data_IF_420205876737
#
_entry.id   IF_420205876737
#
_cell.length_a   1.000
_cell.length_b   1.000
_cell.length_c   1.000
_cell.angle_alpha   90.00
_cell.angle_beta   90.00
_cell.angle_gamma   90.00
#
_symmetry.space_group_name_H-M   'P 1'
#
loop_
_entity.id
_entity.type
_entity.pdbx_description
1 polymer ?
#
# COMPACT_ATOMS: atom_id res chain seq x y z
N UNK A 1 39.85 -35.49 -12.57
CA UNK A 1 39.35 -34.64 -13.19
C UNK A 1 38.62 -33.41 -12.12
N UNK A 2 39.63 -32.48 -11.90
CA UNK A 2 39.12 -31.42 -11.31
C UNK A 2 38.25 -30.06 -11.94
N UNK A 3 38.18 -29.95 -13.10
CA UNK A 3 38.11 -29.05 -13.85
C UNK A 3 36.49 -28.46 -13.47
N UNK A 4 35.45 -29.77 -13.35
CA UNK A 4 33.87 -28.99 -12.96
C UNK A 4 33.29 -28.56 -11.93
N UNK A 5 34.62 -29.02 -10.98
CA UNK A 5 33.96 -28.36 -9.64
C UNK A 5 34.11 -27.42 -9.36
N UNK A 6 35.27 -26.80 -10.54
CA UNK A 6 36.18 -25.29 -10.04
C UNK A 6 34.90 -24.40 -10.85
N UNK A 7 34.35 -24.83 -11.90
CA UNK A 7 32.92 -23.99 -12.69
C UNK A 7 32.37 -23.80 -11.41
N UNK A 8 31.13 -24.58 -10.65
CA UNK A 8 30.14 -24.69 -9.97
C UNK A 8 30.34 -23.55 -8.98
N UNK A 9 31.59 -24.21 -8.17
CA UNK A 9 31.94 -22.73 -7.16
C UNK A 9 32.44 -21.57 -7.70
N UNK A 10 32.62 -21.17 -8.86
CA UNK A 10 33.09 -19.96 -9.32
C UNK A 10 31.52 -19.49 -9.70
N UNK A 11 30.59 -20.25 -10.35
CA UNK A 11 29.16 -19.64 -10.26
C UNK A 11 28.43 -19.09 -8.96
N UNK A 12 28.77 -20.09 -8.33
CA UNK A 12 27.77 -19.90 -6.76
C UNK A 12 28.57 -18.54 -6.17
N UNK A 13 30.34 -18.44 -6.00
CA UNK A 13 30.54 -16.93 -6.11
C UNK A 13 30.20 -15.62 -6.61
N UNK A 14 30.09 -15.86 -8.00
CA UNK A 14 29.68 -14.97 -8.77
C UNK A 14 28.03 -14.17 -8.53
N UNK A 15 27.57 -15.41 -8.18
CA UNK A 15 25.88 -15.48 -7.88
C UNK A 15 25.56 -14.71 -6.25
N UNK A 16 26.51 -14.89 -5.66
CA UNK A 16 26.17 -13.98 -4.42
C UNK A 16 27.40 -13.04 -4.53
N UNK A 17 27.98 -12.61 -5.65
CA UNK A 17 28.49 -10.95 -5.85
C UNK A 17 27.43 -10.46 -5.96
N UNK A 18 26.53 -11.08 -6.95
CA UNK A 18 25.65 -10.14 -7.79
C UNK A 18 24.86 -10.03 -7.17
N UNK A 19 23.93 -10.94 -6.11
CA UNK A 19 22.99 -10.98 -4.89
C UNK A 19 23.34 -9.68 -3.97
N UNK A 20 24.93 -9.62 -3.33
CA UNK A 20 25.31 -8.34 -2.60
C UNK A 20 25.14 -6.85 -3.51
N UNK A 21 24.47 -6.52 -4.59
CA UNK A 21 24.78 -5.56 -5.53
C UNK A 21 23.01 -5.43 -5.69
N UNK A 22 22.42 -6.83 -5.41
CA UNK A 22 20.83 -6.92 -5.52
C UNK A 22 20.01 -6.36 -4.59
N UNK A 23 20.52 -7.07 -3.39
CA UNK A 23 20.26 -7.06 -1.84
C UNK A 23 21.55 -6.64 -1.03
N UNK A 24 21.82 -5.29 -1.07
CA UNK A 24 22.63 -4.80 0.20
C UNK A 24 22.13 -5.34 2.06
N UNK A 25 20.74 -5.47 1.83
CA UNK A 25 20.69 -5.70 3.02
C UNK A 25 19.46 -6.82 3.65
N UNK A 26 19.80 -8.28 3.51
CA UNK A 26 18.75 -9.22 3.49
C UNK A 26 17.29 -8.72 4.58
N UNK A 27 17.17 -7.90 5.33
CA UNK A 27 16.45 -8.27 6.34
C UNK A 27 15.01 -6.92 6.06
N UNK A 28 15.10 -6.54 5.05
CA UNK A 28 13.94 -6.01 4.01
C UNK A 28 12.74 -6.91 3.56
N UNK A 29 13.07 -8.03 3.90
CA UNK A 29 11.68 -8.98 3.02
C UNK A 29 11.37 -9.32 5.09
N UNK A 30 11.67 -9.35 5.74
CA UNK A 30 11.40 -9.77 7.13
C UNK A 30 10.16 -8.92 7.49
N UNK A 31 10.07 -8.05 7.51
CA UNK A 31 9.06 -6.86 7.40
C UNK A 31 7.85 -6.66 6.41
N UNK A 32 7.87 -7.90 5.39
CA UNK A 32 7.01 -7.94 4.46
C UNK A 32 5.95 -8.63 5.05
N UNK A 33 4.99 -8.18 4.73
CA UNK A 33 3.57 -9.09 5.22
C UNK A 33 3.47 -10.03 4.31
N UNK A 34 2.88 -11.24 4.86
CA UNK A 34 2.76 -12.67 4.25
C UNK A 34 1.32 -12.49 2.83
N UNK A 35 0.66 -11.41 2.93
CA UNK A 35 -0.21 -11.22 2.02
C UNK A 35 0.91 -10.59 0.67
N UNK A 36 1.73 -9.41 1.28
CA UNK A 36 2.36 -9.07 -0.11
C UNK A 36 3.91 -10.11 -0.12
N UNK A 37 4.16 -10.82 0.37
CA UNK A 37 5.25 -11.94 -0.48
C UNK A 37 3.95 -12.87 -1.33
N UNK A 38 2.61 -13.19 -0.49
CA UNK A 38 2.18 -14.03 -2.10
C UNK A 38 2.06 -13.20 -3.17
N UNK A 39 1.73 -11.92 -3.33
CA UNK A 39 1.24 -10.95 -4.43
C UNK A 39 2.78 -10.91 -4.77
N UNK A 40 4.03 -10.96 -4.42
CA UNK A 40 5.33 -10.71 -4.97
C UNK A 40 5.62 -11.99 -5.80
N UNK A 41 5.26 -12.83 -5.02
CA UNK A 41 5.83 -14.86 -5.61
C UNK A 41 4.85 -15.01 -6.79
N UNK A 42 3.25 -14.67 -6.82
CA UNK A 42 2.67 -14.59 -8.49
C UNK A 42 2.99 -13.68 -9.43
N UNK A 43 3.08 -12.50 -8.97
CA UNK A 43 4.08 -11.48 -10.11
C UNK A 43 5.15 -12.32 -10.87
N UNK A 44 6.31 -12.29 -9.82
CA UNK A 44 7.55 -12.44 -10.50
C UNK A 44 7.18 -13.86 -10.99
N UNK A 45 6.61 -14.54 -11.18
CA UNK A 45 6.50 -15.96 -11.77
C UNK A 45 5.40 -15.54 -12.89
N UNK A 46 4.83 -14.51 -13.00
CA UNK A 46 4.34 -14.13 -14.26
C UNK A 46 5.29 -13.34 -14.95
N UNK A 47 6.28 -12.75 -14.25
CA UNK A 47 7.11 -12.11 -15.18
C UNK A 47 8.55 -13.15 -16.13
N UNK A 48 8.67 -14.08 -15.34
CA UNK A 48 9.48 -15.40 -15.56
C UNK A 48 9.03 -16.01 -16.70
N UNK A 49 7.89 -16.51 -16.42
CA UNK A 49 7.21 -16.86 -17.45
C UNK A 49 6.76 -16.41 -18.83
N UNK A 50 6.29 -14.98 -19.04
CA UNK A 50 6.72 -13.68 -20.09
C UNK A 50 7.78 -14.10 -20.70
N UNK A 51 8.94 -13.90 -19.97
CA UNK A 51 10.45 -13.87 -20.54
C UNK A 51 10.59 -14.98 -20.88
N UNK A 52 10.10 -16.39 -20.63
CA UNK A 52 10.79 -17.61 -21.05
C UNK A 52 9.71 -18.40 -22.03
N UNK A 53 7.99 -17.82 -22.20
CA UNK A 53 7.61 -18.30 -23.20
C UNK A 53 7.48 -17.32 -24.51
N UNK A 54 8.13 -16.07 -24.45
CA UNK A 54 7.94 -15.07 -25.74
C UNK A 54 9.44 -15.10 -26.06
N UNK A 55 10.13 -15.69 -25.53
CA UNK A 55 12.09 -15.60 -26.32
C UNK A 55 12.48 -14.25 -25.74
N UNK A 56 11.63 -13.35 -24.64
CA UNK A 56 11.93 -11.84 -24.57
C UNK A 56 12.92 -12.04 -23.06
N UNK A 57 13.98 -11.29 -22.84
CA UNK A 57 14.51 -11.35 -21.83
C UNK A 57 13.63 -10.75 -20.47
N UNK A 58 14.33 -11.01 -19.46
CA UNK A 58 13.88 -10.07 -18.30
C UNK A 58 13.71 -8.94 -18.54
N UNK A 59 14.45 -8.19 -18.75
CA UNK A 59 14.12 -6.53 -18.91
C UNK A 59 13.41 -6.30 -19.82
N UNK A 60 12.77 -6.34 -20.76
CA UNK A 60 11.87 -6.27 -21.79
C UNK A 60 10.31 -7.02 -20.99
N UNK A 61 10.48 -7.88 -19.74
CA UNK A 61 9.04 -8.16 -19.14
C UNK A 61 9.09 -6.99 -17.72
N UNK A 62 10.25 -6.77 -17.35
CA UNK A 62 10.34 -5.78 -16.28
C UNK A 62 9.68 -4.03 -17.10
N UNK A 63 10.47 -3.70 -18.16
CA UNK A 63 10.45 -2.14 -18.67
C UNK A 63 8.92 -2.16 -19.37
N UNK A 64 8.30 -3.36 -19.75
CA UNK A 64 6.65 -3.42 -20.54
C UNK A 64 5.93 -2.33 -19.71
N UNK A 65 6.07 -1.37 -19.30
CA UNK A 65 5.13 -0.20 -18.46
C UNK A 65 5.59 1.03 -18.34
N UNK A 66 5.11 2.19 -18.72
CA UNK A 66 5.27 3.58 -18.84
C UNK A 66 4.85 3.82 -16.71
N UNK A 67 4.09 3.07 -16.36
CA UNK A 67 3.53 3.45 -14.94
C UNK A 67 4.50 3.03 -13.42
N UNK A 68 4.97 4.04 -13.07
CA UNK A 68 6.16 4.30 -12.19
C UNK A 68 5.86 3.10 -11.06
N UNK A 69 4.42 3.19 -10.66
CA UNK A 69 3.72 2.27 -9.81
C UNK A 69 3.82 0.71 -10.01
N UNK A 70 3.52 0.62 -11.04
CA UNK A 70 3.54 -0.81 -11.86
C UNK A 70 5.02 -1.12 -12.30
N UNK A 71 6.23 -0.14 -12.39
CA UNK A 71 7.78 -0.58 -12.65
C UNK A 71 7.83 -1.29 -10.99
N UNK A 72 7.84 0.01 -10.45
CA UNK A 72 8.62 -0.16 -8.96
C UNK A 72 8.26 -1.51 -8.33
N UNK A 73 6.66 -1.97 -8.69
CA UNK A 73 6.34 -3.33 -7.98
C UNK A 73 6.36 -4.57 -8.66
N UNK A 74 6.93 -4.25 -9.85
CA UNK A 74 7.62 -5.60 -10.96
C UNK A 74 8.99 -5.73 -10.32
N UNK A 75 9.74 -4.99 -10.09
CA UNK A 75 11.09 -4.49 -9.70
C UNK A 75 11.42 -5.35 -8.30
N UNK A 76 10.44 -5.00 -7.12
CA UNK A 76 10.44 -5.60 -5.68
C UNK A 76 9.91 -6.71 -5.77
N UNK A 77 9.17 -7.15 -6.74
CA UNK A 77 8.60 -8.19 -6.82
C UNK A 77 9.75 -9.17 -7.78
N UNK A 78 10.17 -8.88 -8.37
CA UNK A 78 11.33 -9.70 -8.87
C UNK A 78 12.61 -10.26 -7.89
N UNK A 79 12.97 -8.66 -7.58
CA UNK A 79 14.05 -8.60 -6.27
C UNK A 79 13.16 -9.88 -5.42
N UNK A 80 12.54 -10.28 -4.95
CA UNK A 80 11.77 -10.80 -3.97
C UNK A 80 12.16 -12.45 -3.91
N UNK A 81 11.62 -12.96 -5.54
CA UNK A 81 11.90 -13.98 -6.47
C UNK A 81 13.29 -14.25 -6.66
N UNK A 82 13.96 -13.86 -6.93
CA UNK A 82 15.47 -13.57 -7.20
C UNK A 82 16.41 -14.05 -5.79
N UNK A 83 15.76 -13.86 -4.71
CA UNK A 83 16.25 -14.15 -3.18
C UNK A 83 15.91 -15.31 -2.66
N UNK A 84 14.51 -15.40 -2.88
CA UNK A 84 14.08 -16.85 -2.87
C UNK A 84 14.81 -17.84 -3.52
N UNK A 85 15.11 -18.02 -4.65
CA UNK A 85 15.85 -18.96 -5.51
C UNK A 85 17.28 -18.92 -5.52
N UNK A 86 17.76 -17.73 -4.99
CA UNK A 86 19.28 -17.78 -4.25
C UNK A 86 19.35 -18.51 -2.87
N UNK A 87 18.33 -18.62 -1.66
CA UNK A 87 17.98 -19.03 -0.81
C UNK A 87 18.23 -21.07 -1.24
N UNK A 88 17.20 -21.38 -2.04
CA UNK A 88 17.27 -22.48 -2.56
C UNK A 88 18.42 -22.79 -2.76
N UNK A 89 19.16 -22.07 -4.13
CA UNK A 89 20.07 -22.87 -4.62
C UNK A 89 21.09 -22.87 -3.58
N UNK A 90 21.39 -22.08 -2.39
CA UNK A 90 22.48 -22.52 -1.54
C UNK A 90 22.09 -23.32 -0.71
N UNK A 91 20.81 -23.63 -0.36
CA UNK A 91 20.15 -24.61 0.04
C UNK A 91 20.58 -26.07 -0.16
N UNK A 92 20.15 -26.07 -1.34
CA UNK A 92 20.47 -27.81 -2.21
C UNK A 92 21.90 -27.94 -2.05
N UNK A 93 22.91 -26.93 -2.44
CA UNK A 93 24.07 -26.70 -2.67
C UNK A 93 24.65 -27.32 -1.78
N UNK A 94 24.57 -26.95 -0.07
CA UNK A 94 24.80 -27.58 1.36
C UNK A 94 23.75 -28.96 1.70
N UNK A 95 22.81 -29.25 1.14
CA UNK A 95 22.33 -30.94 1.41
C UNK A 95 22.79 -31.86 0.31
N UNK A 96 23.09 -31.35 -1.00
CA UNK A 96 23.87 -32.24 -1.86
C UNK A 96 24.86 -31.81 -2.21
N UNK A 97 25.81 -33.51 -1.45
CA UNK A 97 27.23 -33.81 -1.94
C UNK A 97 27.92 -33.40 -3.52
N UNK A 98 26.97 -32.10 -3.92
CA UNK A 98 27.65 -31.92 -5.18
C UNK A 98 28.79 -31.65 -5.49
N UNK A 99 29.53 -30.98 -4.81
CA UNK A 99 30.77 -30.87 -4.28
C UNK A 99 31.58 -31.93 -4.90
N UNK A 100 31.28 -33.20 -4.43
CA UNK A 100 32.21 -34.46 -4.47
C UNK A 100 32.27 -35.41 -5.54
N UNK A 101 32.08 -34.67 -6.78
CA UNK A 101 32.55 -35.45 -8.21
C UNK A 101 31.00 -35.39 -9.05
N UNK A 102 30.22 -34.62 -9.26
CA UNK A 102 29.25 -34.63 -10.31
C UNK A 102 29.31 -34.25 -11.75
N UNK A 103 29.77 -35.40 -11.77
CA UNK A 103 29.71 -35.66 -13.31
C UNK A 103 28.44 -36.13 -14.11
N UNK A 104 27.27 -36.62 -13.25
CA UNK A 104 26.41 -36.69 -13.88
C UNK A 104 24.91 -35.78 -14.13
N UNK A 105 23.92 -35.89 -14.69
CA UNK A 105 22.63 -35.10 -14.86
C UNK A 105 22.54 -34.07 -13.83
N UNK A 106 22.60 -34.63 -12.84
CA UNK A 106 22.15 -33.59 -11.89
C UNK A 106 23.32 -32.24 -11.87
N UNK A 107 24.74 -32.44 -11.53
CA UNK A 107 25.50 -31.25 -11.68
C UNK A 107 25.33 -30.50 -12.91
N UNK A 108 24.97 -31.10 -14.22
CA UNK A 108 24.77 -29.86 -15.19
C UNK A 108 23.57 -29.12 -15.11
N UNK A 109 22.26 -30.01 -14.52
CA UNK A 109 21.11 -29.35 -14.46
C UNK A 109 21.19 -28.20 -13.32
N UNK A 110 21.90 -28.15 -12.15
CA UNK A 110 22.07 -27.14 -11.15
C UNK A 110 23.34 -26.43 -11.85
N UNK A 111 24.16 -26.56 -12.46
CA UNK A 111 24.90 -25.83 -13.00
C UNK A 111 24.51 -24.51 -14.13
N UNK A 112 23.44 -25.11 -14.75
CA UNK A 112 22.48 -24.62 -15.77
C UNK A 112 21.42 -23.40 -15.08
N UNK A 113 21.08 -24.27 -13.51
CA UNK A 113 20.15 -23.66 -12.77
C UNK A 113 21.04 -22.25 -12.30
N UNK A 114 22.21 -22.07 -11.99
CA UNK A 114 22.90 -20.85 -11.69
C UNK A 114 23.69 -20.29 -12.32
N UNK A 115 23.69 -20.41 -13.80
CA UNK A 115 23.75 -19.87 -14.80
C UNK A 115 22.87 -19.13 -14.81
N UNK A 116 21.88 -19.64 -15.15
CA UNK A 116 20.01 -18.75 -15.04
C UNK A 116 19.45 -18.26 -14.26
N UNK A 117 20.43 -18.18 -12.96
CA UNK A 117 20.06 -17.37 -11.78
C UNK A 117 20.68 -15.82 -11.84
N UNK A 118 22.48 -16.25 -12.64
CA UNK A 118 23.38 -15.20 -12.57
C UNK A 118 22.97 -14.41 -13.24
N UNK A 119 22.39 -14.70 -14.72
CA UNK A 119 22.16 -14.26 -16.19
C UNK A 119 20.56 -13.11 -15.47
N UNK A 120 19.82 -13.86 -14.62
CA UNK A 120 18.29 -12.95 -14.15
C UNK A 120 18.98 -11.87 -13.50
N UNK A 121 19.53 -11.83 -12.30
CA UNK A 121 20.44 -11.30 -11.57
C UNK A 121 21.11 -10.00 -12.26
N UNK A 122 21.88 -10.13 -13.79
CA UNK A 122 22.49 -8.89 -13.93
C UNK A 122 21.40 -8.29 -15.15
N UNK A 123 20.47 -8.97 -15.65
CA UNK A 123 19.66 -8.26 -16.06
C UNK A 123 18.84 -7.61 -15.11
N UNK A 124 18.63 -8.04 -14.04
CA UNK A 124 17.79 -7.26 -12.90
C UNK A 124 18.17 -5.95 -12.42
N UNK A 125 19.75 -6.15 -12.33
CA UNK A 125 20.90 -4.97 -12.06
C UNK A 125 20.53 -3.82 -13.63
N UNK A 126 20.49 -4.29 -14.33
CA UNK A 126 20.67 -3.46 -15.67
C UNK A 126 19.41 -2.66 -15.52
N UNK A 127 18.52 -3.22 -15.61
CA UNK A 127 16.97 -2.64 -15.38
C UNK A 127 17.30 -1.62 -13.94
N UNK A 128 17.52 -2.26 -12.90
CA UNK A 128 17.82 -1.20 -11.66
C UNK A 128 18.62 0.11 -11.94
N UNK A 129 19.97 -0.04 -13.05
CA UNK A 129 20.23 1.24 -12.76
C UNK A 129 20.21 1.99 -14.12
N UNK A 130 18.96 1.64 -15.20
CA UNK A 130 18.59 2.21 -16.29
C UNK A 130 17.67 2.79 -15.39
N UNK A 131 16.63 2.35 -14.70
CA UNK A 131 15.43 2.76 -14.12
C UNK A 131 14.12 2.86 -15.21
N UNK A 132 13.26 3.69 -15.08
CA UNK A 132 12.26 3.67 -16.23
C UNK A 132 12.14 4.64 -17.11
N UNK A 133 11.80 4.69 -17.87
CA UNK A 133 12.12 5.53 -19.45
C UNK A 133 11.39 6.86 -18.37
N UNK A 134 12.00 7.91 -19.55
CA UNK A 134 11.79 9.05 -19.35
C UNK A 134 10.10 9.60 -19.21
N UNK A 135 9.72 9.03 -20.48
CA UNK A 135 8.06 9.08 -20.94
C UNK A 135 6.99 8.49 -20.06
N UNK A 136 7.23 8.37 -18.42
CA UNK A 136 6.34 7.80 -17.93
C UNK A 136 5.01 8.47 -17.54
N UNK A 137 3.88 8.07 -17.58
CA UNK A 137 2.80 8.42 -17.33
C UNK A 137 2.81 8.70 -15.92
N UNK A 138 2.64 10.30 -15.24
CA UNK A 138 2.36 10.68 -14.20
C UNK A 138 1.08 10.16 -13.79
N UNK A 139 1.26 9.69 -12.35
CA UNK A 139 0.18 9.17 -11.52
C UNK A 139 -0.68 10.59 -11.38
N UNK A 140 -1.96 10.96 -12.20
CA UNK A 140 -3.28 11.60 -11.69
C UNK A 140 -3.36 11.72 -9.82
N UNK A 141 -3.30 12.52 -9.10
CA UNK A 141 -3.18 13.19 -8.16
C UNK A 141 -4.66 13.23 -7.33
N UNK A 142 -4.91 12.13 -6.72
CA UNK A 142 -6.28 12.25 -5.93
C UNK A 142 -6.91 13.78 -5.64
N UNK A 143 -6.03 14.72 -5.02
CA UNK A 143 -6.01 16.24 -4.69
C UNK A 143 -6.44 16.83 -6.09
N UNK A 144 -6.33 16.45 -7.39
CA UNK A 144 -7.15 16.99 -8.60
C UNK A 144 -8.10 16.20 -8.50
N UNK A 145 -8.97 15.02 -8.10
CA UNK A 145 -10.32 15.30 -7.95
C UNK A 145 -11.19 15.74 -7.07
N UNK A 146 -10.47 16.86 -6.74
CA UNK A 146 -11.11 17.37 -5.70
C UNK A 146 -11.44 19.00 -5.93
N UNK A 147 -11.00 19.11 -7.15
CA UNK A 147 -10.69 20.63 -8.07
C UNK A 147 -12.39 20.57 -8.79
N UNK A 148 -13.30 21.61 -8.99
CA UNK A 148 -14.22 22.18 -9.38
C UNK A 148 -15.79 21.10 -8.74
N UNK A 149 -15.52 20.39 -7.78
CA UNK A 149 -16.35 19.92 -6.26
C UNK A 149 -17.09 20.80 -5.70
N UNK A 150 -18.12 21.12 -5.44
CA UNK A 150 -19.02 22.17 -4.72
C UNK A 150 -18.55 22.35 -3.49
N UNK A 151 -18.39 23.13 -2.41
CA UNK A 151 -17.89 23.41 -1.14
C UNK A 151 -17.80 22.21 -0.05
N UNK A 152 -19.38 22.21 -0.22
CA UNK A 152 -19.98 20.77 0.79
C UNK A 152 -20.40 19.80 -0.13
N UNK A 153 -19.40 19.26 -0.87
CA UNK A 153 -19.50 17.85 -1.47
C UNK A 153 -19.15 16.98 -0.56
N UNK A 154 -18.71 16.85 0.75
CA UNK A 154 -18.51 15.76 1.58
C UNK A 154 -19.86 15.55 2.13
N UNK A 155 -20.87 16.60 2.55
CA UNK A 155 -21.93 16.77 2.85
C UNK A 155 -23.36 15.83 2.01
N UNK A 156 -23.34 16.49 0.63
CA UNK A 156 -23.89 15.94 -0.57
C UNK A 156 -23.48 14.96 -0.29
N UNK A 157 -22.68 13.97 -0.64
CA UNK A 157 -21.78 12.57 -1.03
C UNK A 157 -22.52 11.71 0.31
N UNK A 158 -22.52 11.91 1.51
CA UNK A 158 -22.86 11.55 2.92
C UNK A 158 -24.96 11.56 2.82
N UNK A 159 -25.33 12.87 2.46
CA UNK A 159 -27.07 13.00 2.43
C UNK A 159 -27.49 11.84 1.11
N UNK A 160 -26.60 11.68 0.40
CA UNK A 160 -27.04 10.83 -0.79
C UNK A 160 -26.37 9.28 -0.53
N UNK A 161 -25.95 9.27 0.11
CA UNK A 161 -25.44 7.39 0.84
C UNK A 161 -26.14 7.45 2.06
N UNK A 162 -27.15 8.41 2.60
CA UNK A 162 -27.85 8.06 4.15
C UNK A 162 -28.25 6.62 4.38
N UNK A 163 -29.40 6.32 2.81
CA UNK A 163 -29.96 4.92 3.06
C UNK A 163 -29.24 3.61 2.66
N UNK A 164 -27.93 4.03 2.62
CA UNK A 164 -27.09 2.95 2.15
C UNK A 164 -26.40 2.29 3.58
N UNK A 165 -26.00 0.51 2.85
CA UNK A 165 -25.16 0.01 3.90
C UNK A 165 -23.78 0.46 4.60
N UNK A 166 -23.20 1.82 3.83
CA UNK A 166 -22.13 2.41 4.00
C UNK A 166 -22.49 3.61 4.94
N UNK A 167 -23.57 4.11 4.91
CA UNK A 167 -23.90 5.21 5.15
C UNK A 167 -23.20 5.91 6.73
N UNK A 168 -22.76 5.01 8.07
CA UNK A 168 -21.80 5.26 8.89
C UNK A 168 -20.69 5.43 8.58
N UNK A 169 -19.53 4.57 8.04
CA UNK A 169 -18.92 4.43 7.22
C UNK A 169 -18.49 5.63 6.42
N UNK A 170 -18.82 6.08 5.71
CA UNK A 170 -18.65 7.18 4.92
C UNK A 170 -19.05 8.49 5.75
N UNK A 171 -19.79 8.76 6.79
CA UNK A 171 -19.65 9.81 7.43
C UNK A 171 -18.43 9.62 8.52
N UNK A 172 -17.92 8.54 9.27
CA UNK A 172 -16.84 8.47 9.79
C UNK A 172 -16.22 9.18 8.60
N UNK A 173 -15.74 8.22 7.59
CA UNK A 173 -14.54 8.74 6.75
C UNK A 173 -14.78 9.99 6.41
N UNK A 174 -15.64 10.62 6.12
CA UNK A 174 -15.86 12.46 6.20
C UNK A 174 -15.08 13.22 6.91
N UNK A 175 -15.57 12.57 8.63
CA UNK A 175 -15.19 13.18 9.39
C UNK A 175 -13.96 13.17 9.78
N UNK A 176 -13.33 12.14 9.70
CA UNK A 176 -11.40 11.78 10.50
C UNK A 176 -10.75 11.67 9.08
N UNK A 177 -11.37 11.73 7.52
CA UNK A 177 -10.40 11.40 6.77
C UNK A 177 -9.81 9.70 7.08
N UNK A 178 -10.30 8.78 7.92
CA UNK A 178 -9.65 7.47 8.29
C UNK A 178 -9.87 6.61 6.80
N UNK A 179 -8.80 5.68 6.49
CA UNK A 179 -8.46 5.28 5.59
C UNK A 179 -9.38 3.80 5.76
N UNK A 180 -9.90 3.53 4.20
CA UNK A 180 -10.58 2.35 4.17
C UNK A 180 -10.12 0.91 4.70
N UNK A 181 -9.17 0.79 5.00
CA UNK A 181 -8.44 -0.56 5.98
C UNK A 181 -8.70 -0.40 7.00
N UNK A 182 -8.75 1.01 7.68
CA UNK A 182 -8.89 1.22 9.04
C UNK A 182 -10.40 1.06 9.24
N UNK A 183 -11.73 1.72 8.53
CA UNK A 183 -12.78 0.94 8.61
C UNK A 183 -13.13 -0.52 8.39
N UNK A 184 -11.98 -1.14 7.67
CA UNK A 184 -12.01 -3.18 7.90
C UNK A 184 -11.84 -3.37 9.18
N UNK A 185 -11.07 -2.62 10.00
CA UNK A 185 -10.75 -3.23 11.46
C UNK A 185 -12.04 -2.85 12.14
N UNK A 186 -12.56 -1.67 11.82
CA UNK A 186 -13.34 -1.08 12.70
C UNK A 186 -12.90 0.35 13.38
N UNK A 187 -13.79 1.33 13.19
CA UNK A 187 -13.54 2.50 13.88
C UNK A 187 -14.90 2.47 14.77
N UNK A 188 -14.72 3.09 16.39
CA UNK A 188 -15.53 3.03 17.23
C UNK A 188 -15.86 4.74 17.92
N UNK A 189 -16.82 5.25 17.72
CA UNK A 189 -17.47 6.33 17.48
C UNK A 189 -18.66 6.62 18.92
N UNK A 190 -18.19 7.05 19.91
CA UNK A 190 -18.89 8.13 21.07
C UNK A 190 -18.78 9.28 21.49
N UNK A 191 -19.58 9.57 22.34
CA UNK A 191 -19.95 11.10 22.78
C UNK A 191 -19.55 11.03 24.27
N UNK A 192 -18.69 11.70 24.64
CA UNK A 192 -18.45 11.74 25.82
C UNK A 192 -18.24 13.52 26.74
N UNK A 193 -18.05 13.46 27.80
CA UNK A 193 -17.94 14.94 28.52
C UNK A 193 -16.60 15.68 28.45
N UNK A 194 -15.75 15.98 27.99
CA UNK A 194 -14.54 16.84 28.04
C UNK A 194 -14.74 17.95 29.62
N UNK A 195 -13.82 17.26 30.39
CA UNK A 195 -13.32 18.21 31.67
C UNK A 195 -12.92 19.07 31.60
N UNK A 196 -12.00 18.91 30.43
CA UNK A 196 -10.60 20.46 30.35
C UNK A 196 -11.31 21.31 29.50
N UNK A 197 -12.48 20.62 28.25
CA UNK A 197 -12.94 21.55 27.55
C UNK A 197 -14.13 22.05 28.05
N UNK A 198 -15.04 21.52 28.50
CA UNK A 198 -16.34 21.69 29.91
C UNK A 198 -17.19 21.88 28.46
N UNK A 199 -17.52 20.46 27.82
CA UNK A 199 -18.31 20.67 26.46
C UNK A 199 -18.19 19.09 26.56
N UNK A 200 -19.37 18.85 25.67
CA UNK A 200 -19.45 17.64 25.03
C UNK A 200 -18.63 17.53 23.71
N UNK A 201 -17.71 16.31 23.71
CA UNK A 201 -17.28 15.79 22.74
C UNK A 201 -17.87 14.31 21.62
N UNK A 202 -18.07 14.48 20.24
CA UNK A 202 -17.55 13.61 19.85
C UNK A 202 -16.20 12.60 19.42
N UNK A 203 -16.00 11.43 20.11
CA UNK A 203 -15.03 10.66 19.71
C UNK A 203 -14.89 9.75 18.83
N UNK A 204 -13.61 9.80 17.88
CA UNK A 204 -13.74 8.84 17.17
C UNK A 204 -12.03 7.83 16.98
N UNK A 205 -12.59 6.94 17.48
CA UNK A 205 -11.04 6.30 17.28
C UNK A 205 -10.51 5.02 16.54
N UNK A 206 -9.48 5.17 16.01
CA UNK A 206 -9.09 4.81 14.84
C UNK A 206 -8.11 3.66 15.01
N UNK A 207 -8.04 2.79 14.86
CA UNK A 207 -6.91 1.69 15.13
C UNK A 207 -6.06 1.57 13.56
N UNK A 208 -4.40 2.14 13.57
CA UNK A 208 -3.81 2.20 12.50
C UNK A 208 -3.87 1.00 11.43
N UNK A 209 -4.33 1.52 10.25
CA UNK A 209 -3.77 0.21 9.06
C UNK A 209 -2.32 -0.50 8.90
N UNK A 210 -1.79 0.66 9.01
CA UNK A 210 -0.06 0.88 8.60
C UNK A 210 0.56 1.04 9.45
N UNK A 211 1.21 0.23 10.37
CA UNK A 211 1.58 0.04 11.13
C UNK A 211 2.85 -1.05 11.23
N UNK A 212 4.27 0.10 11.58
CA UNK A 212 5.76 -0.76 11.77
C UNK A 212 6.18 0.17 12.10
N UNK A 213 7.32 -0.82 12.73
CA UNK A 213 8.41 0.07 13.73
C UNK A 213 8.74 1.71 13.43
N UNK A 214 8.90 2.37 12.18
CA UNK A 214 9.24 3.93 11.62
C UNK A 214 8.02 4.43 11.49
N UNK A 215 6.90 3.81 11.36
CA UNK A 215 6.08 4.37 10.19
C UNK A 215 3.99 3.99 10.58
N UNK A 216 3.82 5.02 10.67
CA UNK A 216 1.88 5.09 11.20
C UNK A 216 2.08 4.97 12.95
N UNK A 217 0.56 5.33 13.23
CA UNK A 217 0.21 5.53 14.54
C UNK A 217 -0.38 4.24 14.69
N UNK A 218 -0.17 3.25 16.24
CA UNK A 218 -0.77 2.23 16.53
C UNK A 218 -2.15 2.81 16.40
N UNK A 219 -2.76 3.94 17.06
CA UNK A 219 -3.90 4.11 17.52
C UNK A 219 -3.88 6.04 17.10
N UNK A 220 -5.18 5.95 16.99
CA UNK A 220 -5.28 7.96 17.09
C UNK A 220 -6.87 8.28 17.83
N UNK A 221 -7.13 9.24 18.30
CA UNK A 221 -8.44 9.87 18.80
C UNK A 221 -8.83 11.16 18.27
N UNK A 222 -9.94 11.05 17.55
CA UNK A 222 -10.18 12.69 16.61
C UNK A 222 -11.31 13.09 17.50
N UNK A 223 -11.58 14.13 18.36
CA UNK A 223 -12.38 15.26 18.79
C UNK A 223 -13.19 15.73 18.34
N UNK A 224 -13.99 16.18 17.93
CA UNK A 224 -15.35 17.38 17.75
C UNK A 224 -16.45 17.72 18.95
N UNK A 225 -16.58 18.92 19.02
CA UNK A 225 -17.61 19.66 19.73
C UNK A 225 -18.96 18.97 18.92
N UNK A 226 -19.39 18.66 20.21
CA UNK A 226 -21.02 18.10 19.86
C UNK A 226 -21.88 19.48 19.37
N UNK A 227 -21.45 20.35 19.86
CA UNK A 227 -22.64 21.53 19.58
C UNK A 227 -22.04 22.08 18.50
N UNK A 228 -20.88 21.81 17.61
CA UNK A 228 -20.06 22.27 16.33
C UNK A 228 -21.69 22.59 15.39
N UNK A 229 -22.15 23.47 14.80
CA UNK A 229 -22.82 23.65 13.79
C UNK A 229 -22.14 23.13 12.44
N UNK A 230 -22.18 22.33 12.03
CA UNK A 230 -21.40 21.43 10.82
C UNK A 230 -22.38 20.27 10.74
N UNK A 231 -23.42 20.39 9.30
CA UNK A 231 -24.17 19.02 8.90
C UNK A 231 -23.38 17.52 9.14
N UNK A 232 -22.24 17.63 9.05
CA UNK A 232 -21.71 15.99 9.37
C UNK A 232 -21.69 15.75 10.88
N UNK A 233 -21.24 16.65 11.89
CA UNK A 233 -21.23 16.59 13.17
C UNK A 233 -22.72 16.32 13.77
N UNK A 234 -23.82 17.57 13.45
CA UNK A 234 -25.15 17.20 13.37
C UNK A 234 -25.84 15.62 13.04
N UNK A 235 -25.45 15.14 11.83
CA UNK A 235 -25.66 14.01 11.31
C UNK A 235 -25.17 12.84 12.21
N UNK A 236 -23.66 12.78 13.00
CA UNK A 236 -23.43 12.04 13.67
C UNK A 236 -23.73 12.31 15.50
N UNK A 237 -24.77 13.11 15.72
CA UNK A 237 -25.02 13.42 17.26
C UNK A 237 -26.55 12.65 16.82
N UNK A 238 -27.30 13.05 15.22
CA UNK A 238 -28.76 12.14 15.44
C UNK A 238 -28.50 10.74 15.20
N UNK A 239 -26.99 10.19 14.74
CA UNK A 239 -27.27 9.00 14.88
C UNK A 239 -26.39 8.04 16.37
N UNK A 240 -25.59 9.18 16.63
CA UNK A 240 -25.69 8.52 18.36
C UNK A 240 -26.95 8.79 19.41
N UNK A 241 -27.77 9.84 19.14
CA UNK A 241 -29.29 9.63 19.56
C UNK A 241 -30.41 8.49 19.12
N UNK A 242 -30.17 7.76 18.23
CA UNK A 242 -31.12 6.61 17.29
C UNK A 242 -30.23 5.46 18.08
N UNK A 243 -29.00 5.42 19.02
CA UNK A 243 -29.18 4.39 19.01
C UNK A 243 -29.34 3.65 20.60
N UNK A 244 -29.15 2.55 20.95
CA UNK A 244 -29.26 2.45 22.32
C UNK A 244 -28.03 1.83 22.97
N UNK A 245 -26.95 1.91 22.14
CA UNK A 245 -25.76 1.30 22.62
C UNK A 245 -24.78 2.42 22.62
N UNK A 246 -23.97 2.83 23.52
CA UNK A 246 -23.17 3.98 23.56
C UNK A 246 -22.01 4.06 22.74
N UNK A 247 -21.65 3.24 22.03
CA UNK A 247 -20.31 3.35 21.20
C UNK A 247 -21.29 2.64 19.93
N UNK A 248 -20.82 3.14 18.97
CA UNK A 248 -20.99 2.91 17.67
C UNK A 248 -19.41 2.72 16.77
N UNK A 249 -19.76 1.79 15.87
CA UNK A 249 -18.80 0.60 15.75
C UNK A 249 -18.91 0.85 13.67
N UNK A 250 -18.23 1.95 13.17
CA UNK A 250 -18.38 2.17 11.95
C UNK A 250 -17.31 0.85 11.18
N UNK A 251 -17.78 -0.48 10.53
CA UNK A 251 -17.13 -1.08 10.05
C UNK A 251 -17.73 -1.72 8.45
N UNK A 252 -16.85 -2.26 7.75
CA UNK A 252 -16.98 -2.68 6.41
C UNK A 252 -16.34 -4.07 6.12
N UNK A 253 -16.71 -4.62 5.58
CA UNK A 253 -16.55 -6.09 5.06
C UNK A 253 -14.68 -5.71 4.32
N UNK A 254 -14.87 -4.64 3.48
CA UNK A 254 -13.87 -4.81 1.86
C UNK A 254 -13.80 -3.11 1.38
N UNK A 255 -12.94 -2.81 2.12
CA UNK A 255 -12.06 -1.78 1.44
C UNK A 255 -12.24 -1.29 -0.50
N UNK A 256 -12.35 -2.10 -1.18
CA UNK A 256 -12.60 -1.80 -2.69
C UNK A 256 -13.94 -1.67 -2.86
N UNK A 257 -14.96 -2.42 -2.39
CA UNK A 257 -16.51 -2.26 -2.33
C UNK A 257 -16.61 -0.90 -1.93
N UNK A 258 -16.44 -0.35 -0.76
CA UNK A 258 -16.55 0.90 -0.50
C UNK A 258 -16.25 2.13 -1.09
N UNK A 259 -14.52 1.15 -1.76
CA UNK A 259 -14.34 2.47 -2.94
C UNK A 259 -14.84 2.22 -4.02
N UNK A 260 -16.27 2.08 -4.27
CA UNK A 260 -16.53 1.39 -5.20
C UNK A 260 -18.18 2.04 -5.45
N UNK A 261 -18.48 1.86 -4.34
CA UNK A 261 -19.89 2.59 -3.96
C UNK A 261 -19.63 4.08 -3.64
N UNK A 262 -18.77 4.70 -3.18
CA UNK A 262 -18.26 6.15 -3.01
C UNK A 262 -17.97 6.79 -4.69
N UNK A 263 -17.77 5.97 -5.62
CA UNK A 263 -17.56 6.01 -6.82
C UNK A 263 -18.83 6.43 -7.28
N UNK A 264 -19.64 5.36 -6.92
CA UNK A 264 -21.06 4.99 -7.75
C UNK A 264 -21.96 6.63 -7.32
N UNK A 265 -22.15 6.75 -6.06
CA UNK A 265 -22.39 8.28 -5.08
C UNK A 265 -22.18 9.35 -6.02
N UNK A 266 -20.61 9.35 -6.08
CA UNK A 266 -20.06 10.45 -6.80
C UNK A 266 -20.42 11.14 -8.16
N UNK A 267 -20.63 9.42 -8.82
CA UNK A 267 -20.98 9.58 -10.31
C UNK A 267 -22.41 10.37 -10.57
N UNK A 268 -23.56 9.95 -9.32
CA UNK A 268 -24.88 10.01 -9.58
C UNK A 268 -24.86 11.64 -9.18
N UNK A 269 -24.48 12.21 -8.23
CA UNK A 269 -24.22 13.90 -7.75
C UNK A 269 -23.71 14.40 -9.03
N UNK A 270 -22.53 14.14 -9.78
CA UNK A 270 -21.38 14.63 -10.36
C UNK A 270 -21.03 14.27 -11.50
N UNK A 271 -22.10 13.92 -12.43
CA UNK A 271 -22.00 13.36 -13.75
C UNK A 271 -20.65 13.34 -14.56
N UNK A 272 -20.88 14.98 -15.04
CA UNK A 272 -19.72 15.34 -15.58
C UNK A 272 -18.39 15.57 -15.09
N UNK A 273 -18.49 15.30 -13.55
CA UNK A 273 -17.00 15.53 -12.98
C UNK A 273 -15.84 14.34 -13.63
N UNK A 274 -14.80 15.20 -14.31
CA UNK A 274 -13.89 14.00 -14.85
C UNK A 274 -13.30 12.80 -13.86
N UNK A 275 -12.62 13.33 -12.78
CA UNK A 275 -11.68 12.29 -12.30
C UNK A 275 -12.51 11.24 -11.32
N UNK A 276 -12.50 10.24 -11.03
CA UNK A 276 -13.24 9.37 -10.17
C UNK A 276 -13.01 9.88 -8.69
N UNK A 277 -13.87 10.42 -7.95
CA UNK A 277 -14.05 10.13 -6.43
C UNK A 277 -14.35 8.90 -5.88
N UNK A 278 -13.08 8.46 -4.79
CA UNK A 278 -12.64 7.94 -4.34
C UNK A 278 -12.42 8.00 -2.49
N UNK A 279 -12.56 7.12 -1.77
CA UNK A 279 -12.51 7.37 -0.23
C UNK A 279 -10.98 8.10 0.43
N UNK A 280 -10.42 8.12 -0.75
CA UNK A 280 -8.82 9.21 -0.61
C UNK A 280 -8.80 10.52 -0.35
N UNK A 281 -10.20 10.69 -1.20
CA UNK A 281 -10.32 12.50 -1.58
C UNK A 281 -10.63 12.95 -0.86
N UNK A 282 -11.69 12.41 0.25
CA UNK A 282 -12.33 12.40 1.88
C UNK A 282 -11.07 12.94 2.90
N UNK A 283 -9.85 12.03 2.70
CA UNK A 283 -9.06 11.96 3.71
C UNK A 283 -8.23 13.44 2.89
N UNK A 284 -7.95 13.37 1.78
CA UNK A 284 -7.46 14.95 0.99
C UNK A 284 -8.12 15.89 1.94
N UNK A 285 -9.66 15.85 1.38
CA UNK A 285 -10.37 17.17 2.10
C UNK A 285 -10.07 17.51 3.36
N UNK A 286 -10.65 16.40 4.15
CA UNK A 286 -10.30 16.04 5.91
C UNK A 286 -8.56 16.63 5.95
N UNK A 287 -7.29 16.67 5.75
CA UNK A 287 -6.03 17.09 5.59
C UNK A 287 -6.33 18.58 5.26
N UNK A 288 -6.70 19.37 4.30
CA UNK A 288 -7.08 20.38 3.67
C UNK A 288 -7.13 21.24 4.53
N UNK A 289 -8.49 21.09 5.16
CA UNK A 289 -9.35 21.65 6.30
C UNK A 289 -8.87 21.56 7.82
N UNK A 290 -8.09 20.22 8.15
CA UNK A 290 -6.89 20.55 9.31
C UNK A 290 -6.11 21.76 9.16
N UNK A 291 -5.51 21.58 7.74
CA UNK A 291 -4.36 22.86 7.97
C UNK A 291 -4.43 23.86 7.80
N UNK A 292 -5.84 24.30 7.42
CA UNK A 292 -6.49 25.95 7.60
C UNK A 292 -6.53 25.72 9.11
N UNK A 293 -7.21 25.26 10.00
CA UNK A 293 -7.19 25.42 10.95
C UNK A 293 -6.30 25.10 12.48
N UNK A 294 -5.67 24.27 12.27
CA UNK A 294 -3.79 23.64 13.01
C UNK A 294 -3.40 23.84 12.55
N UNK A 295 -2.39 23.16 13.47
CA UNK A 295 -0.86 23.16 13.35
C UNK A 295 -0.56 21.83 12.31
N UNK A 296 0.69 21.66 11.46
CA UNK A 296 0.96 20.81 10.95
C UNK A 296 1.40 19.73 11.74
N UNK A 297 1.70 19.82 13.09
CA UNK A 297 1.31 18.18 13.68
C UNK A 297 0.28 17.80 14.37
N UNK A 298 -0.67 18.69 14.42
CA UNK A 298 -1.95 18.06 14.52
C UNK A 298 -2.57 17.24 13.19
N UNK A 299 -2.12 18.10 12.25
CA UNK A 299 -2.44 16.97 11.14
C UNK A 299 -1.89 15.54 10.70
N UNK A 300 -0.79 15.88 11.05
CA UNK A 300 -0.05 14.29 10.91
C UNK A 300 -0.54 13.75 12.02
N UNK A 301 -0.72 13.87 13.33
CA UNK A 301 -1.29 12.98 14.88
C UNK A 301 -2.35 12.63 13.97
N UNK A 302 -3.44 13.53 13.80
CA UNK A 302 -4.73 12.89 12.52
C UNK A 302 -4.73 12.03 11.62
N UNK A 303 -4.05 12.26 10.81
CA UNK A 303 -3.84 11.23 9.58
C UNK A 303 -3.28 10.33 10.15
N UNK A 304 -2.46 9.71 11.14
CA UNK A 304 -2.20 8.75 12.14
C UNK A 304 -0.49 8.66 11.54
N UNK A 305 0.37 9.39 10.09
CA UNK A 305 1.33 9.59 10.30
C UNK A 305 2.71 9.31 11.35
N UNK A 306 3.89 8.86 11.10
CA UNK A 306 5.24 8.92 11.94
C UNK A 306 6.07 9.88 11.96
N UNK A 307 5.99 10.17 10.72
CA UNK A 307 6.87 11.35 9.95
C UNK A 307 6.16 12.99 9.50
N UNK A 308 6.76 14.00 9.46
CA UNK A 308 6.63 14.89 9.13
C UNK A 308 6.80 14.87 7.31
N UNK A 309 7.49 13.86 6.68
CA UNK A 309 7.96 13.66 5.41
C UNK A 309 6.84 13.11 4.88
N UNK A 310 5.71 12.32 5.03
CA UNK A 310 4.78 11.88 4.83
C UNK A 310 3.43 12.46 4.90
N UNK A 311 3.03 13.89 5.47
CA UNK A 311 2.41 14.73 5.47
C UNK A 311 2.42 15.83 4.06
N UNK A 312 3.67 15.76 3.40
CA UNK A 312 3.62 16.50 2.09
C UNK A 312 2.80 16.01 0.97
N UNK A 313 1.84 14.56 0.70
CA UNK A 313 1.41 14.03 0.16
C UNK A 313 0.14 14.18 0.27
N UNK A 314 -0.51 15.19 1.47
CA UNK A 314 -2.00 15.39 2.20
C UNK A 314 -2.21 17.12 1.90
N UNK A 315 -3.48 17.63 1.44
CA UNK A 315 -3.37 18.74 1.22
C UNK A 315 -2.17 19.98 1.68
N UNK A 316 -2.67 20.82 0.25
CA UNK A 316 -2.00 22.01 0.22
C UNK A 316 -2.57 23.09 -0.06
#
# INVERSE_FOLDING_TARGET
MPHNQSGILRLVEQCRAAMRVVLPLGSEFEETSEKTRIEYVKLGLTLVKRATQNNDRLTDALLDTQRPTTFYKRMAAMRYCLWLQHVDLCSEMRESSICEGATDSIGVEFKDRLQRHLDWLTQYHAVRCQGLPPDRQKRKSKRQALRGLPQHWRESLCKRGVAGKYSLALLTAALSGCRPAELVAGVYIWRDFDETLQKEVINIDIAGAKVKVRQGQPRRIIHFAASDNHPLIESMNQLLDQQDEPVLKAQIANAGNFTVEIRRLSKCLWPAHPQAITAYCLRHQWSADTKRTQSGDSVSRGLGHASAKTRRNYGQ
#
